data_IF_645711666854
#
_entry.id   IF_645711666854
#
_cell.length_a   1.000
_cell.length_b   1.000
_cell.length_c   1.000
_cell.angle_alpha   90.00
_cell.angle_beta   90.00
_cell.angle_gamma   90.00
#
_symmetry.space_group_name_H-M   'P 1'
#
loop_
_entity.id
_entity.type
_entity.pdbx_description
1 polymer ?
#
# COMPACT_ATOMS: atom_id res chain seq x y z
N UNK A 1 -30.14 -2.35 48.63
CA UNK A 1 -28.78 -2.91 47.87
C UNK A 1 -29.07 -4.20 46.74
N UNK A 2 -30.26 -3.71 45.71
CA UNK A 2 -30.41 -4.70 44.72
C UNK A 2 -30.51 -3.73 43.38
N UNK A 3 -30.25 -2.48 43.49
CA UNK A 3 -30.71 -1.85 42.11
C UNK A 3 -29.16 -1.76 41.70
N UNK A 4 -27.80 -1.70 42.78
CA UNK A 4 -26.74 -1.79 42.35
C UNK A 4 -26.47 -3.15 41.61
N UNK A 5 -26.37 -4.34 41.92
CA UNK A 5 -26.07 -5.20 41.23
C UNK A 5 -26.79 -5.80 40.37
N UNK A 6 -28.17 -5.39 39.92
CA UNK A 6 -28.58 -5.16 38.43
C UNK A 6 -28.10 -4.47 37.78
N UNK A 7 -27.79 -2.52 37.75
CA UNK A 7 -27.03 -2.10 37.52
C UNK A 7 -25.60 -2.62 36.86
N UNK A 8 -25.28 -3.33 37.97
CA UNK A 8 -23.70 -3.84 37.29
C UNK A 8 -23.73 -4.72 36.73
N UNK A 9 -24.59 -5.54 36.68
CA UNK A 9 -25.15 -6.88 35.46
C UNK A 9 -25.47 -6.30 34.10
N UNK A 10 -26.16 -5.13 34.02
CA UNK A 10 -26.63 -4.44 32.73
C UNK A 10 -25.19 -3.66 32.10
N UNK A 11 -24.21 -3.06 33.04
CA UNK A 11 -23.32 -2.46 32.52
C UNK A 11 -22.23 -3.50 31.59
N UNK A 12 -22.03 -4.93 32.70
CA UNK A 12 -21.14 -5.97 32.25
C UNK A 12 -21.35 -6.27 30.84
N UNK A 13 -23.18 -6.68 30.57
CA UNK A 13 -23.50 -6.97 29.40
C UNK A 13 -23.34 -6.31 28.49
N UNK A 14 -23.35 -4.72 28.58
CA UNK A 14 -23.25 -4.26 27.15
C UNK A 14 -21.63 -3.70 27.20
N UNK A 15 -21.02 -4.28 27.47
CA UNK A 15 -19.44 -4.10 27.95
C UNK A 15 -18.86 -5.29 26.74
N UNK A 16 -19.60 -6.14 27.17
CA UNK A 16 -19.35 -7.60 26.56
C UNK A 16 -19.72 -7.62 24.87
N UNK A 17 -21.15 -7.34 24.77
CA UNK A 17 -21.42 -6.92 23.42
C UNK A 17 -20.56 -5.77 22.68
N UNK A 18 -20.11 -5.04 23.34
CA UNK A 18 -19.53 -3.49 23.02
C UNK A 18 -18.13 -4.27 22.23
N UNK A 19 -16.94 -4.91 23.05
CA UNK A 19 -16.18 -5.42 22.87
C UNK A 19 -16.06 -6.75 21.77
N UNK A 20 -17.36 -7.30 21.49
CA UNK A 20 -17.43 -8.05 20.84
C UNK A 20 -17.85 -7.70 19.40
N UNK A 21 -19.05 -6.99 19.34
CA UNK A 21 -18.80 -5.90 18.06
C UNK A 21 -17.44 -5.06 17.42
N UNK A 22 -17.19 -4.58 18.56
CA UNK A 22 -15.76 -3.83 18.05
C UNK A 22 -14.39 -4.96 17.53
N UNK A 23 -14.69 -6.47 18.23
CA UNK A 23 -13.86 -7.41 17.51
C UNK A 23 -13.14 -7.97 16.37
N UNK A 24 -14.40 -7.50 15.79
CA UNK A 24 -14.49 -7.55 14.34
C UNK A 24 -13.97 -6.70 13.09
N UNK A 25 -13.17 -6.15 12.83
CA UNK A 25 -12.77 -4.96 12.23
C UNK A 25 -11.22 -5.01 12.13
N UNK A 26 -10.40 -6.60 12.06
CA UNK A 26 -9.27 -6.88 11.92
C UNK A 26 -9.45 -7.45 10.52
N UNK A 27 -8.41 -6.93 9.75
CA UNK A 27 -8.38 -7.33 8.27
C UNK A 27 -8.41 -9.08 7.73
N UNK A 28 -9.34 -9.62 7.16
CA UNK A 28 -9.66 -10.87 6.69
C UNK A 28 -7.98 -11.40 6.91
N UNK A 29 -7.81 -12.63 7.51
CA UNK A 29 -6.55 -13.27 7.48
C UNK A 29 -7.68 -14.86 7.78
N UNK A 30 -8.39 -15.49 6.67
CA UNK A 30 -8.87 -16.64 7.02
C UNK A 30 -7.40 -17.19 6.28
N UNK A 31 -7.07 -17.76 7.12
CA UNK A 31 -6.06 -19.03 7.05
C UNK A 31 -7.22 -20.43 7.39
N UNK A 32 -7.40 -20.40 6.50
CA UNK A 32 -8.04 -21.75 6.19
C UNK A 32 -7.13 -23.04 5.75
N UNK A 33 -6.81 -24.02 6.38
CA UNK A 33 -6.04 -25.08 6.09
C UNK A 33 -6.39 -25.79 4.21
N UNK A 34 -5.52 -25.85 3.61
CA UNK A 34 -5.70 -26.65 2.44
C UNK A 34 -6.87 -26.46 1.08
N UNK A 35 -6.06 -26.14 -0.11
CA UNK A 35 -6.45 -25.44 -1.15
C UNK A 35 -7.89 -26.41 -1.74
N UNK A 36 -9.32 -25.46 -1.53
CA UNK A 36 -9.95 -25.88 -2.90
C UNK A 36 -9.28 -25.92 -4.28
N UNK A 37 -10.01 -27.09 -5.01
CA UNK A 37 -9.44 -26.55 -6.54
C UNK A 37 -10.24 -26.43 -7.23
N UNK A 38 -11.18 -25.73 -6.54
CA UNK A 38 -12.04 -25.07 -7.90
C UNK A 38 -12.24 -23.71 -7.75
N UNK A 39 -11.35 -22.98 -7.60
CA UNK A 39 -10.98 -21.33 -7.80
C UNK A 39 -9.73 -21.96 -9.01
N UNK A 40 -9.63 -21.00 -10.03
CA UNK A 40 -8.91 -20.63 -10.92
C UNK A 40 -8.02 -19.84 -10.25
N UNK A 41 -6.32 -20.06 -9.80
CA UNK A 41 -5.62 -19.36 -9.03
C UNK A 41 -6.07 -17.80 -9.83
N UNK A 42 -5.86 -16.60 -8.97
CA UNK A 42 -6.10 -15.43 -9.59
C UNK A 42 -4.44 -15.13 -9.96
N UNK A 43 -3.70 -15.63 -9.72
CA UNK A 43 -2.65 -15.24 -9.98
C UNK A 43 -2.09 -16.45 -11.33
N UNK A 44 -1.67 -15.84 -12.33
CA UNK A 44 -0.93 -16.30 -13.33
C UNK A 44 1.15 -16.44 -12.63
N UNK A 45 0.65 -18.10 -12.78
CA UNK A 45 2.05 -17.94 -12.72
C UNK A 45 3.26 -17.41 -13.13
N UNK A 46 3.50 -16.52 -12.02
CA UNK A 46 4.94 -15.55 -12.76
C UNK A 46 5.94 -16.20 -13.24
N UNK A 47 6.35 -16.14 -14.18
CA UNK A 47 7.52 -16.84 -14.86
C UNK A 47 8.52 -15.82 -14.50
N UNK A 48 9.47 -16.55 -13.55
CA UNK A 48 11.06 -15.99 -13.51
C UNK A 48 11.34 -14.98 -12.47
N UNK A 49 10.44 -14.23 -11.77
CA UNK A 49 10.95 -13.19 -10.80
C UNK A 49 10.88 -13.39 -9.51
N UNK A 50 11.78 -13.53 -8.33
CA UNK A 50 11.85 -13.75 -7.47
C UNK A 50 11.30 -13.20 -6.14
N UNK A 51 10.49 -13.54 -5.73
CA UNK A 51 10.35 -12.72 -3.92
C UNK A 51 10.86 -11.91 -3.38
N UNK A 52 12.31 -11.62 -4.11
CA UNK A 52 13.45 -10.80 -3.69
C UNK A 52 13.41 -9.39 -4.24
N UNK A 53 12.84 -8.60 -3.89
CA UNK A 53 13.14 -6.81 -4.46
C UNK A 53 14.58 -6.65 -3.77
N UNK A 54 15.09 -5.83 -4.83
CA UNK A 54 16.64 -5.33 -4.34
C UNK A 54 16.56 -3.92 -3.04
N UNK A 55 17.43 -4.40 -2.79
CA UNK A 55 18.08 -3.11 -1.57
C UNK A 55 17.22 -1.95 -1.56
N UNK A 56 16.47 -1.93 -0.62
CA UNK A 56 15.74 -0.58 -0.78
C UNK A 56 14.68 -0.94 -1.19
N UNK A 57 13.60 -1.82 -1.39
CA UNK A 57 12.68 -1.92 -2.10
C UNK A 57 12.00 -2.73 -1.28
N UNK A 58 10.72 -3.24 -1.91
CA UNK A 58 9.65 -3.64 -1.19
C UNK A 58 8.35 -4.35 -2.30
N UNK A 59 8.04 -5.14 -1.99
CA UNK A 59 7.07 -5.89 -2.69
C UNK A 59 5.53 -5.86 -2.24
N UNK A 60 4.84 -5.24 -3.13
CA UNK A 60 3.91 -4.87 -3.07
C UNK A 60 2.88 -5.05 -3.90
N UNK A 61 1.80 -5.73 -3.49
CA UNK A 61 0.42 -5.79 -4.57
C UNK A 61 -0.92 -4.45 -4.54
N UNK A 62 -1.28 -5.06 -5.61
CA UNK A 62 -1.90 -3.92 -6.17
C UNK A 62 -2.25 -2.44 -5.40
N UNK A 63 -1.18 -1.85 -5.70
CA UNK A 63 -0.90 -0.23 -5.60
C UNK A 63 -0.68 0.55 -6.84
N UNK A 64 -1.08 1.80 -6.76
CA UNK A 64 -0.78 2.98 -7.77
C UNK A 64 0.15 3.07 -8.30
N UNK A 65 0.20 2.89 -9.43
CA UNK A 65 1.93 3.59 -10.34
C UNK A 65 2.32 4.66 -9.62
N UNK A 66 1.22 5.84 -9.23
CA UNK A 66 2.06 7.32 -9.30
C UNK A 66 2.09 7.19 -7.54
N UNK A 67 1.14 7.13 -6.99
CA UNK A 67 1.03 7.00 -5.59
C UNK A 67 2.14 5.66 -4.68
N UNK A 68 2.46 4.70 -5.23
CA UNK A 68 3.37 3.50 -4.56
C UNK A 68 4.07 3.62 -4.21
N UNK A 69 5.31 4.48 -4.45
CA UNK A 69 6.52 4.92 -4.40
C UNK A 69 6.62 6.57 -4.26
N UNK A 70 7.41 7.19 -3.48
CA UNK A 70 7.64 8.40 -3.48
C UNK A 70 9.03 8.71 -5.49
N UNK A 71 9.02 9.37 -5.36
CA UNK A 71 9.65 10.10 -6.82
C UNK A 71 10.55 10.87 -6.46
N UNK A 72 11.72 11.27 -6.93
CA UNK A 72 12.40 12.32 -6.51
C UNK A 72 11.90 13.26 -6.86
N UNK A 73 11.64 13.75 -8.08
CA UNK A 73 10.93 14.56 -8.63
C UNK A 73 9.57 14.92 -7.92
N UNK A 74 8.95 14.99 -7.19
CA UNK A 74 8.43 15.12 -6.48
C UNK A 74 8.62 16.15 -5.13
N UNK A 75 9.88 15.97 -5.18
CA UNK A 75 10.65 17.08 -4.20
C UNK A 75 10.68 18.41 -4.77
N UNK A 76 9.95 19.10 -4.19
CA UNK A 76 10.11 20.60 -4.31
C UNK A 76 9.21 20.88 -5.35
N UNK A 77 7.91 20.24 -5.90
CA UNK A 77 6.13 20.39 -6.36
C UNK A 77 5.70 20.44 -5.58
N UNK A 78 5.26 21.68 -5.13
CA UNK A 78 3.85 22.30 -4.60
C UNK A 78 2.87 21.51 -4.98
N UNK A 79 2.15 20.84 -3.85
CA UNK A 79 1.11 19.91 -4.40
C UNK A 79 0.65 18.56 -4.35
N UNK A 80 0.20 17.88 -4.15
CA UNK A 80 0.19 16.59 -4.32
C UNK A 80 -0.61 15.86 -5.72
N UNK A 81 0.34 15.18 -5.86
CA UNK A 81 0.54 14.69 -7.06
C UNK A 81 -1.15 13.62 -7.55
N UNK A 82 -2.49 13.70 -8.21
CA UNK A 82 -3.22 13.00 -8.03
C UNK A 82 -2.68 11.21 -8.24
N UNK A 83 -3.32 10.68 -7.53
CA UNK A 83 -3.28 8.90 -7.22
C UNK A 83 -3.49 8.50 -8.50
N UNK A 84 -3.23 7.46 -9.69
CA UNK A 84 -4.00 6.72 -10.92
C UNK A 84 -4.80 5.67 -9.89
N UNK A 85 -5.62 5.14 -10.41
CA UNK A 85 -6.83 4.19 -9.76
C UNK A 85 -6.06 2.59 -10.69
N UNK A 86 -4.69 2.49 -10.83
CA UNK A 86 -4.38 1.36 -11.57
C UNK A 86 -4.06 0.40 -9.92
N UNK A 87 -3.83 -0.84 -10.61
CA UNK A 87 -3.45 -2.06 -9.85
C UNK A 87 -2.33 -2.69 -10.48
N UNK A 88 -1.13 -2.19 -10.19
CA UNK A 88 0.25 -2.74 -10.40
C UNK A 88 0.76 -3.58 -9.24
N UNK A 89 1.12 -4.69 -8.86
CA UNK A 89 2.05 -5.44 -8.29
C UNK A 89 4.00 -5.36 -8.62
N UNK A 90 4.42 -5.45 -7.73
CA UNK A 90 5.95 -5.34 -7.60
C UNK A 90 6.61 -5.18 -6.84
N UNK A 91 8.03 -4.58 -7.16
CA UNK A 91 8.85 -3.75 -6.23
C UNK A 91 8.75 -2.20 -6.47
N UNK A 92 8.63 -1.75 -4.70
CA UNK A 92 8.64 -0.13 -4.60
C UNK A 92 9.67 -0.01 -3.69
N UNK A 93 9.72 1.71 -3.61
CA UNK A 93 10.89 2.02 -2.58
C UNK A 93 10.10 1.52 -1.39
N UNK A 94 10.59 1.55 -0.62
CA UNK A 94 10.69 1.43 0.98
C UNK A 94 9.95 2.90 1.72
N UNK A 95 9.52 2.68 2.41
CA UNK A 95 8.69 4.36 3.34
C UNK A 95 10.21 5.02 3.12
N UNK A 96 10.11 6.33 3.09
CA UNK A 96 11.24 7.77 3.15
C UNK A 96 12.48 7.33 2.10
N UNK A 97 12.07 6.41 1.11
CA UNK A 97 13.31 6.44 -0.41
C UNK A 97 12.65 7.11 -1.15
N UNK A 98 13.38 7.49 -2.48
CA UNK A 98 12.78 7.95 -3.16
C UNK A 98 13.69 7.52 -4.35
N UNK A 99 12.70 7.25 -5.40
CA UNK A 99 12.96 6.66 -6.68
C UNK A 99 14.21 7.71 -7.74
N UNK A 100 15.13 7.47 -7.64
CA UNK A 100 15.74 8.33 -8.62
C UNK A 100 15.36 8.18 -10.24
N UNK A 101 16.04 8.78 -10.74
CA UNK A 101 15.92 8.55 -12.35
C UNK A 101 16.80 7.58 -12.98
N UNK A 102 17.88 6.83 -12.40
CA UNK A 102 18.43 5.94 -12.57
C UNK A 102 17.74 4.57 -11.86
N UNK A 103 16.55 4.12 -11.15
CA UNK A 103 15.39 3.62 -10.88
C UNK A 103 16.27 3.01 -9.57
N UNK A 104 17.13 4.12 -8.50
CA UNK A 104 17.37 3.42 -7.41
C UNK A 104 16.85 4.25 -6.30
N UNK A 105 16.55 3.50 -5.36
CA UNK A 105 15.80 3.73 -4.23
C UNK A 105 16.66 4.56 -3.36
N UNK A 106 16.65 5.99 -3.02
CA UNK A 106 17.88 6.88 -2.30
C UNK A 106 17.02 7.57 -1.40
N UNK A 107 17.67 8.07 -0.57
CA UNK A 107 17.14 8.73 0.79
C UNK A 107 17.05 10.38 -0.25
N UNK A 108 15.77 10.83 0.57
CA UNK A 108 15.75 12.99 -0.13
C UNK A 108 17.04 13.52 -0.32
N UNK A 109 17.69 13.02 0.32
CA UNK A 109 19.24 14.27 0.60
C UNK A 109 19.91 13.67 -1.15
N UNK A 110 20.12 12.56 -1.28
CA UNK A 110 20.53 11.83 -2.64
C UNK A 110 19.66 12.17 -3.76
N UNK A 111 18.85 12.72 -3.58
CA UNK A 111 17.81 13.04 -5.65
C UNK A 111 18.62 13.78 -5.53
N UNK A 112 18.94 14.26 -6.67
CA UNK A 112 19.53 15.03 -7.45
C UNK A 112 18.91 16.75 -7.14
N UNK A 113 19.37 17.02 -6.60
CA UNK A 113 18.73 18.72 -6.81
C UNK A 113 17.56 19.64 -7.79
N UNK A 114 16.25 19.14 -8.11
CA UNK A 114 15.98 19.45 -8.67
C UNK A 114 15.95 20.49 -9.40
N UNK A 115 16.76 20.76 -10.72
CA UNK A 115 16.59 22.17 -11.40
C UNK A 115 15.49 21.50 -11.89
N UNK A 116 14.00 22.60 -11.76
CA UNK A 116 12.76 22.33 -12.90
C UNK A 116 13.49 22.96 -14.06
N UNK A 117 13.78 21.23 -15.10
CA UNK A 117 13.90 21.75 -16.28
C UNK A 117 12.04 21.23 -16.93
N UNK A 118 11.55 22.21 -17.21
CA UNK A 118 10.08 21.90 -17.63
C UNK A 118 10.45 20.16 -18.80
N UNK A 119 9.55 19.32 -18.29
CA UNK A 119 9.93 18.58 -19.34
C UNK A 119 9.04 18.91 -20.38
N UNK A 120 9.14 19.32 -22.07
CA UNK A 120 8.33 19.11 -22.68
C UNK A 120 7.99 17.84 -22.89
N UNK A 121 6.26 18.24 -22.84
CA UNK A 121 5.39 17.12 -23.34
C UNK A 121 5.67 16.13 -24.51
N UNK A 122 5.81 15.21 -24.09
CA UNK A 122 6.12 14.28 -25.71
C UNK A 122 5.21 15.00 -26.63
N UNK A 123 5.27 15.81 -27.67
CA UNK A 123 4.92 15.72 -28.81
C UNK A 123 4.26 14.58 -29.25
N UNK A 124 2.68 14.22 -29.10
CA UNK A 124 2.46 13.37 -29.80
C UNK A 124 2.36 13.05 -30.97
N UNK A 125 3.23 11.85 -31.72
CA UNK A 125 3.67 11.62 -32.78
C UNK A 125 2.07 11.99 -34.07
N UNK A 126 2.44 13.07 -34.67
CA UNK A 126 1.67 13.27 -35.90
C UNK A 126 1.41 11.72 -37.12
N UNK A 127 0.14 11.27 -37.20
CA UNK A 127 -0.17 10.11 -37.96
C UNK A 127 0.02 10.90 -39.40
#
# INVERSE_FOLDING_TARGET
MKVTTASVLVLLALCTILLLARGQAGPQQLWGPVGSPLLPRPFPPSNGYRRWCPHGEIFKRCVSSTCGEHKCYQLGVPGVLPCTLDCVSGCFCKRHLYRNYRGRCVPPRKCPKWRPRPRPLPAGRPE
#
